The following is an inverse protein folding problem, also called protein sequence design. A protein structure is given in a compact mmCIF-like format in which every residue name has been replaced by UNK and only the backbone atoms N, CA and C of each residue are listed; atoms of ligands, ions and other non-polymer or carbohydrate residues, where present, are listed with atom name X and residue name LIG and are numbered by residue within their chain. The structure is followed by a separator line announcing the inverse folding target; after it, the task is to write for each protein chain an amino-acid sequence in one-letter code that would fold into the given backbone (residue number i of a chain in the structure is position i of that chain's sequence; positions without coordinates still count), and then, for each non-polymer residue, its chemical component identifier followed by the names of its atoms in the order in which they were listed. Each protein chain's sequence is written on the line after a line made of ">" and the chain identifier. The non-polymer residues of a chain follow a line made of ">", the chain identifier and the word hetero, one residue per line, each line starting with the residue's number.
data_IF_090342641483
#
_entry.id   IF_090342641483
#
_cell.length_a   1.000
_cell.length_b   1.000
_cell.length_c   1.000
_cell.angle_alpha   90.00
_cell.angle_beta   90.00
_cell.angle_gamma   90.00
#
_symmetry.space_group_name_H-M   'P 1'
#
loop_
_entity.id
_entity.type
_entity.pdbx_description
1 polymer ?
#
# COMPACT_ATOMS: atom_id res chain seq x y z
N UNK A 1 -3.93 10.77 5.56
CA UNK A 1 -3.27 11.34 3.91
C UNK A 1 -3.49 12.56 3.74
N UNK A 2 -4.52 13.72 3.71
CA UNK A 2 -4.35 15.10 3.13
C UNK A 2 -3.57 15.60 4.52
N UNK A 3 -3.33 15.14 5.66
CA UNK A 3 -3.08 16.28 6.53
C UNK A 3 -1.18 16.09 6.81
N UNK A 4 -0.93 14.99 6.25
CA UNK A 4 0.40 14.75 5.62
C UNK A 4 1.09 15.39 4.61
N UNK A 5 -0.32 15.30 3.50
CA UNK A 5 0.45 16.37 2.47
C UNK A 5 0.16 17.73 2.60
N UNK A 6 -0.10 18.34 3.53
CA UNK A 6 0.18 19.49 4.12
C UNK A 6 0.57 19.98 5.18
N UNK A 7 1.93 18.72 5.79
CA UNK A 7 2.71 18.61 6.41
C UNK A 7 3.84 18.57 5.71
N UNK A 8 3.71 18.54 3.93
CA UNK A 8 4.64 18.59 2.84
C UNK A 8 5.47 17.06 3.19
N UNK A 9 4.65 16.11 3.61
CA UNK A 9 4.82 14.55 3.25
C UNK A 9 4.28 14.51 2.10
N UNK A 10 5.09 14.01 0.78
CA UNK A 10 4.60 12.81 -0.46
C UNK A 10 3.62 11.58 0.30
N UNK A 11 2.62 11.45 -0.09
CA UNK A 11 1.85 10.31 0.32
C UNK A 11 1.90 9.22 -1.16
N UNK A 12 1.96 8.03 -1.71
CA UNK A 12 2.14 7.33 -2.43
C UNK A 12 1.13 5.76 -1.91
N UNK A 13 0.23 5.75 -2.62
CA UNK A 13 -0.48 4.58 -3.00
C UNK A 13 -0.53 4.03 -4.20
N UNK A 14 -0.37 2.56 -3.96
CA UNK A 14 -0.34 1.35 -5.36
C UNK A 14 -1.20 0.52 -4.70
N UNK A 15 -1.81 0.23 -5.90
CA UNK A 15 -2.42 -1.75 -5.85
C UNK A 15 -3.45 -1.47 -6.95
N UNK A 16 -4.48 -2.64 -6.83
CA UNK A 16 -5.27 -3.16 -7.81
C UNK A 16 -6.61 -2.22 -7.44
N UNK A 17 -7.08 -1.74 -8.05
CA UNK A 17 -8.34 -0.49 -8.02
C UNK A 17 -8.57 0.31 -6.76
N UNK A 18 -7.28 0.51 -6.79
CA UNK A 18 -6.93 1.58 -5.08
C UNK A 18 -7.72 2.92 -4.94
N UNK A 19 -7.29 3.59 -6.72
CA UNK A 19 -8.08 4.78 -7.23
C UNK A 19 -9.61 4.63 -6.27
N UNK A 20 -10.62 3.81 -6.94
CA UNK A 20 -11.83 3.83 -6.42
C UNK A 20 -11.77 3.48 -4.88
N UNK A 21 -10.88 2.48 -4.66
CA UNK A 21 -11.03 1.15 -3.82
C UNK A 21 -11.77 -0.32 -4.22
N UNK A 22 -11.38 -1.36 -3.95
CA UNK A 22 -12.16 -2.26 -4.28
C UNK A 22 -13.47 -2.70 -3.82
N UNK A 23 -13.43 -2.10 -2.28
CA UNK A 23 -14.98 -1.98 -1.99
C UNK A 23 -15.83 -0.42 -2.07
N UNK A 24 -15.45 0.04 -3.07
CA UNK A 24 -15.84 1.29 -4.13
C UNK A 24 -16.02 2.52 -2.77
N UNK A 25 -14.91 2.39 -1.63
CA UNK A 25 -14.97 3.25 -0.52
C UNK A 25 -14.14 4.27 0.41
N UNK A 26 -13.33 4.47 -1.25
CA UNK A 26 -12.11 5.83 -1.15
C UNK A 26 -12.39 6.67 -2.66
N UNK A 27 -12.93 6.47 -3.43
CA UNK A 27 -13.27 7.56 -4.06
C UNK A 27 -11.80 8.27 -4.39
N UNK A 28 -10.80 8.01 -4.33
CA UNK A 28 -9.85 9.50 -4.54
C UNK A 28 -9.38 10.01 -5.84
N UNK A 29 -9.69 8.96 -7.04
CA UNK A 29 -9.77 9.81 -7.90
C UNK A 29 -11.47 9.74 -8.84
N UNK A 30 -11.70 10.74 -8.89
CA UNK A 30 -13.28 11.36 -9.40
C UNK A 30 -13.23 11.24 -11.38
N UNK A 31 -13.87 10.42 -11.36
CA UNK A 31 -13.82 10.37 -12.90
C UNK A 31 -15.14 11.04 -13.70
N UNK A 32 -15.52 12.28 -14.38
CA UNK A 32 -16.42 13.35 -15.10
C UNK A 32 -16.99 12.02 -15.84
N UNK A 33 -17.97 11.96 -15.93
CA UNK A 33 -19.17 10.99 -16.64
C UNK A 33 -19.25 11.22 -18.36
N UNK A 34 -19.07 12.64 -18.22
CA UNK A 34 -19.27 13.22 -19.40
C UNK A 34 -17.90 13.62 -20.46
N UNK A 35 -16.79 13.94 -19.73
CA UNK A 35 -16.05 14.40 -20.41
C UNK A 35 -14.65 13.35 -19.87
N UNK A 36 -14.76 12.33 -19.14
CA UNK A 36 -13.42 11.33 -18.54
C UNK A 36 -12.37 12.33 -18.05
N UNK A 37 -12.60 13.24 -17.61
CA UNK A 37 -11.27 13.80 -17.24
C UNK A 37 -11.53 13.26 -15.75
N UNK A 38 -10.33 13.45 -15.24
CA UNK A 38 -9.94 12.91 -13.60
C UNK A 38 -9.76 14.18 -12.68
N UNK A 39 -10.08 13.68 -11.54
CA UNK A 39 -9.94 15.39 -10.43
C UNK A 39 -9.50 14.46 -9.24
N UNK A 40 -8.90 14.86 -8.77
CA UNK A 40 -7.86 13.87 -7.62
C UNK A 40 -8.18 15.29 -5.97
N UNK A 41 -8.85 15.19 -5.31
CA UNK A 41 -9.14 16.32 -4.22
C UNK A 41 -8.23 16.44 -3.68
N UNK A 42 -7.40 15.09 -3.21
CA UNK A 42 -6.40 15.20 -2.26
C UNK A 42 -4.83 16.04 -2.96
N UNK A 43 -5.09 16.28 -4.38
CA UNK A 43 -3.97 17.15 -4.69
C UNK A 43 -4.55 18.67 -4.93
N UNK A 44 -5.74 19.38 -4.32
CA UNK A 44 -6.12 20.74 -4.19
C UNK A 44 -6.36 21.20 -2.81
N UNK A 45 -5.96 20.73 -1.81
CA UNK A 45 -6.01 21.14 -0.56
C UNK A 45 -5.63 22.10 -0.07
N UNK A 46 -4.31 22.61 -0.63
CA UNK A 46 -3.09 23.75 -0.34
C UNK A 46 -2.51 24.37 -1.92
N UNK A 47 -1.94 25.32 -2.10
CA UNK A 47 -0.46 25.44 -3.24
C UNK A 47 0.22 24.73 -2.51
N UNK A 48 0.87 24.97 -1.30
CA UNK A 48 1.82 24.69 -0.88
C UNK A 48 2.18 22.81 -0.15
N UNK A 49 0.94 22.31 -0.69
CA UNK A 49 0.92 20.62 -0.07
C UNK A 49 2.22 20.27 -0.93
N UNK A 50 2.85 19.00 -0.43
CA UNK A 50 3.31 17.54 -0.97
C UNK A 50 2.08 16.89 -2.05
N UNK A 51 2.74 15.94 -2.97
CA UNK A 51 2.14 15.79 -3.59
C UNK A 51 1.32 14.51 -3.17
N UNK A 52 0.17 14.11 -3.86
CA UNK A 52 -0.75 12.96 -3.50
C UNK A 52 -0.60 11.98 -4.61
N UNK A 53 -0.33 10.69 -4.59
CA UNK A 53 -0.25 9.50 -5.89
C UNK A 53 -1.21 8.67 -5.77
N UNK A 54 -2.45 8.50 -6.32
CA UNK A 54 -2.64 7.19 -6.09
C UNK A 54 -2.72 6.36 -7.39
N UNK A 55 -2.28 4.84 -7.87
CA UNK A 55 -2.30 4.73 -9.20
C UNK A 55 -3.00 2.95 -8.93
N UNK A 56 -3.72 2.46 -9.75
CA UNK A 56 -4.34 1.58 -10.48
C UNK A 56 -2.90 0.55 -10.36
N UNK A 57 -2.46 -0.35 -10.07
CA UNK A 57 -1.13 -1.37 -10.06
C UNK A 57 -1.63 -1.96 -11.39
N UNK A 58 -0.77 -2.78 -12.54
CA UNK A 58 -1.01 -3.97 -12.94
C UNK A 58 -1.09 -4.81 -12.01
N UNK A 59 -2.26 -6.31 -12.63
CA UNK A 59 -2.68 -7.32 -11.82
C UNK A 59 -1.17 -7.96 -11.24
N UNK A 60 -0.20 -7.60 -10.09
CA UNK A 60 0.57 -8.15 -9.96
C UNK A 60 1.28 -7.84 -8.65
N UNK A 61 1.40 -9.02 -7.67
CA UNK A 61 1.45 -8.53 -5.89
C UNK A 61 3.00 -8.61 -5.94
N UNK A 62 3.87 -9.37 -6.68
CA UNK A 62 4.71 -9.49 -6.76
C UNK A 62 5.80 -8.00 -7.33
N UNK A 63 5.39 -7.91 -8.17
CA UNK A 63 5.94 -6.58 -9.08
C UNK A 63 5.86 -5.24 -8.21
N UNK A 64 4.59 -5.29 -8.08
CA UNK A 64 4.38 -4.23 -6.94
C UNK A 64 4.75 -3.96 -5.88
N UNK A 65 5.02 -4.86 -5.10
CA UNK A 65 5.11 -4.84 -3.88
C UNK A 65 6.83 -4.65 -3.84
N UNK A 66 7.49 -5.56 -4.74
CA UNK A 66 9.06 -5.06 -4.78
C UNK A 66 9.40 -3.65 -5.43
N UNK A 67 8.83 -3.25 -6.00
CA UNK A 67 8.92 -1.38 -6.16
C UNK A 67 8.57 -1.02 -5.75
N UNK A 68 7.35 -0.75 -4.65
CA UNK A 68 7.38 0.09 -3.62
C UNK A 68 8.05 0.05 -2.46
N UNK A 69 8.67 -1.75 -2.30
CA UNK A 69 9.75 -1.23 -1.28
C UNK A 69 11.24 -0.55 -1.37
N UNK A 70 11.50 -1.13 -2.78
CA UNK A 70 12.84 0.03 -3.35
C UNK A 70 12.07 1.40 -3.49
N UNK A 71 11.08 1.67 -3.85
CA UNK A 71 10.84 3.39 -3.72
C UNK A 71 10.89 4.10 -1.89
N UNK A 72 10.18 3.26 -1.32
CA UNK A 72 10.46 3.06 0.19
C UNK A 72 11.91 3.17 0.74
N UNK A 73 12.72 2.31 0.21
CA UNK A 73 14.05 2.26 0.90
C UNK A 73 14.80 3.85 0.35
N UNK A 74 14.49 3.95 -0.79
CA UNK A 74 15.15 5.31 -1.33
C UNK A 74 14.39 6.69 -1.07
N UNK A 75 13.81 7.01 -0.58
CA UNK A 75 12.99 8.23 -0.53
C UNK A 75 12.63 7.76 1.33
N UNK A 76 13.18 8.01 2.38
CA UNK A 76 12.36 7.96 4.07
C UNK A 76 11.22 8.35 4.57
N UNK A 77 11.21 9.78 3.88
CA UNK A 77 10.04 11.01 4.03
C UNK A 77 8.53 10.70 3.58
N UNK A 78 8.19 10.26 2.69
CA UNK A 78 6.72 9.89 1.80
C UNK A 78 6.56 8.48 2.55
N UNK A 79 5.18 8.55 2.57
CA UNK A 79 4.16 7.61 3.05
C UNK A 79 3.83 6.57 2.01
N UNK A 80 4.54 5.47 1.84
CA UNK A 80 4.51 5.04 0.86
C UNK A 80 3.80 3.47 1.15
N UNK A 81 2.37 2.83 0.53
CA UNK A 81 1.19 1.96 0.94
C UNK A 81 1.07 1.60 -0.12
N UNK A 82 1.15 0.17 0.06
CA UNK A 82 0.64 -1.10 -0.92
C UNK A 82 -0.34 -1.19 -0.58
N UNK A 83 -1.66 -1.34 -1.04
CA UNK A 83 -2.70 -2.18 -0.89
C UNK A 83 -3.15 -3.08 -1.59
N UNK A 84 -3.40 -4.43 -1.47
CA UNK A 84 -3.89 -5.66 -1.80
C UNK A 84 -5.31 -5.39 -2.39
N UNK A 85 -5.48 -6.00 -3.31
CA UNK A 85 -7.16 -5.88 -3.52
C UNK A 85 -8.01 -7.05 -2.13
N UNK A 86 -7.46 -8.30 -1.95
CA UNK A 86 -7.87 -9.10 -0.32
C UNK A 86 -6.40 -9.43 -0.39
N UNK A 87 -6.16 -9.21 1.15
CA UNK A 87 -5.17 -10.08 1.96
C UNK A 87 -4.61 -11.01 1.49
N UNK A 88 -5.56 -12.27 1.30
CA UNK A 88 -5.42 -13.28 1.06
C UNK A 88 -4.17 -13.57 -0.41
N UNK A 89 -3.91 -12.14 -1.48
CA UNK A 89 -3.23 -11.71 -2.28
C UNK A 89 -1.98 -11.99 -2.19
N UNK A 90 -1.65 -11.36 -0.95
CA UNK A 90 -0.38 -10.87 -0.32
C UNK A 90 0.85 -11.91 -0.45
N UNK A 91 0.15 -13.35 0.05
CA UNK A 91 1.16 -14.62 -0.76
C UNK A 91 1.56 -14.47 -1.86
N UNK A 92 1.53 -13.72 -2.85
CA UNK A 92 1.91 -13.83 -4.43
C UNK A 92 3.57 -13.12 -4.09
N UNK A 93 3.52 -12.14 -3.46
CA UNK A 93 4.86 -11.11 -3.19
C UNK A 93 5.62 -12.04 -1.48
N UNK A 94 5.20 -13.29 -1.59
CA UNK A 94 5.89 -13.86 -0.58
C UNK A 94 7.48 -13.73 0.01
N UNK A 95 7.68 -13.84 -1.53
CA UNK A 95 9.51 -13.83 -1.74
C UNK A 95 9.73 -11.93 -0.95
N UNK A 96 9.28 -11.21 -1.93
CA UNK A 96 9.45 -9.69 -0.91
C UNK A 96 9.10 -10.03 0.26
N UNK A 97 8.44 -9.57 0.74
CA UNK A 97 7.62 -10.03 2.35
C UNK A 97 8.64 -10.69 3.21
N UNK A 98 9.18 -12.14 2.91
CA UNK A 98 10.05 -12.54 3.54
C UNK A 98 11.90 -12.40 3.24
N UNK A 99 12.25 -12.03 2.16
CA UNK A 99 13.70 -11.48 2.37
C UNK A 99 14.40 -10.47 2.07
N UNK A 100 12.98 -9.07 1.91
CA UNK A 100 13.24 -7.59 2.36
C UNK A 100 12.34 -7.17 3.44
N UNK A 101 11.18 -6.93 2.94
CA UNK A 101 10.19 -6.59 3.86
C UNK A 101 10.51 -6.45 5.59
N UNK A 102 10.41 -8.03 5.73
CA UNK A 102 10.69 -8.10 7.46
C UNK A 102 12.49 -8.44 7.58
N UNK A 103 13.52 -8.94 6.49
CA UNK A 103 14.54 -9.10 6.80
C UNK A 103 15.76 -8.23 6.40
N UNK A 104 15.31 -6.80 5.90
CA UNK A 104 16.46 -6.46 5.20
C UNK A 104 16.92 -5.80 6.24
N UNK A 105 16.65 -4.81 7.43
CA UNK A 105 17.46 -3.90 8.10
C UNK A 105 18.35 -4.90 8.67
N UNK A 106 17.73 -6.29 9.67
CA UNK A 106 18.89 -6.96 9.96
C UNK A 106 20.42 -7.86 8.72
N UNK A 107 19.58 -8.09 7.83
CA UNK A 107 20.56 -8.48 6.54
C UNK A 107 21.83 -7.29 6.07
N UNK A 108 20.88 -6.37 6.17
CA UNK A 108 21.77 -5.35 5.22
C UNK A 108 21.81 -3.83 5.83
N UNK A 109 21.03 -3.57 7.02
CA UNK A 109 21.10 -2.66 7.31
C UNK A 109 20.34 -1.46 6.90
N UNK A 110 19.24 -1.95 5.58
CA UNK A 110 18.40 -1.08 5.04
C UNK A 110 16.66 -1.02 5.68
N UNK A 111 16.73 -0.08 5.72
CA UNK A 111 15.56 0.19 6.24
C UNK A 111 14.05 0.61 5.53
N UNK A 112 12.79 0.70 5.53
CA UNK A 112 11.67 0.98 4.49
C UNK A 112 10.87 1.09 5.66
N UNK A 113 10.15 2.51 5.18
CA UNK A 113 8.63 2.41 5.69
C UNK A 113 7.43 1.98 5.15
N UNK A 114 7.48 0.91 4.19
CA UNK A 114 6.38 0.65 3.39
C UNK A 114 5.44 0.10 4.91
N UNK A 115 3.61 0.33 3.99
CA UNK A 115 2.36 -0.36 4.38
C UNK A 115 2.41 -0.92 3.73
N UNK A 116 1.66 -2.57 4.35
CA UNK A 116 0.99 -3.33 3.27
C UNK A 116 -0.03 -3.34 4.36
N UNK A 117 -1.66 -2.76 3.12
CA UNK A 117 -2.62 -2.20 3.92
C UNK A 117 -3.59 -3.85 3.03
N UNK A 118 -3.66 -5.18 4.12
CA UNK A 118 -4.53 -6.07 3.75
C UNK A 118 -5.40 -6.26 4.42
N UNK A 119 -6.88 -6.25 3.16
CA UNK A 119 -8.04 -6.29 3.99
C UNK A 119 -8.35 -7.81 4.02
N UNK A 120 -8.79 -8.22 5.45
CA UNK A 120 -8.98 -9.38 6.52
C UNK A 120 -10.48 -9.25 6.50
N UNK A 121 -11.36 -10.58 6.64
CA UNK A 121 -12.54 -10.34 7.43
C UNK A 121 -13.07 -11.17 6.97
N UNK A 122 -14.01 -12.40 7.89
CA UNK A 122 -14.76 -13.57 7.56
C UNK A 122 -16.44 -13.11 7.25
N UNK A 123 -17.01 -12.56 6.13
CA UNK A 123 -17.97 -11.98 5.99
C UNK A 123 -18.88 -13.30 4.68
N UNK A 124 -18.09 -14.62 4.70
CA UNK A 124 -18.60 -15.31 3.92
C UNK A 124 -18.39 -15.62 2.41
N UNK A 125 -17.60 -14.54 1.91
CA UNK A 125 -17.20 -14.14 0.39
C UNK A 125 -16.05 -15.28 -0.10
N UNK A 126 -16.01 -16.65 1.13
CA UNK A 126 -15.32 -17.39 0.31
C UNK A 126 -13.81 -17.67 0.86
N UNK A 127 -13.04 -18.51 0.87
CA UNK A 127 -11.84 -18.84 1.49
C UNK A 127 -10.62 -18.11 1.16
N UNK A 128 -10.53 -17.30 -0.11
CA UNK A 128 -9.64 -16.99 -0.98
C UNK A 128 -9.87 -15.20 -0.77
N UNK A 129 -11.11 -14.72 0.12
CA UNK A 129 -11.80 -13.42 0.28
C UNK A 129 -11.80 -13.21 1.47
N UNK A 130 -10.92 -13.54 2.46
CA UNK A 130 -10.89 -13.55 4.03
C UNK A 130 -10.03 -13.24 4.88
N UNK A 131 -9.16 -13.96 4.62
CA UNK A 131 -7.76 -13.86 5.09
C UNK A 131 -6.54 -13.03 4.88
N UNK A 132 -5.92 -11.90 4.95
CA UNK A 132 -4.67 -12.02 5.41
C UNK A 132 -3.70 -12.42 5.50
N UNK A 133 -3.50 -13.99 6.09
CA UNK A 133 -2.77 -14.90 7.02
C UNK A 133 -2.18 -14.23 8.25
N UNK A 134 -2.36 -12.89 8.93
CA UNK A 134 -1.90 -12.81 10.05
C UNK A 134 -1.01 -13.52 10.79
N UNK A 135 -1.06 -15.11 11.01
CA UNK A 135 -0.10 -15.46 11.52
C UNK A 135 1.24 -15.84 11.09
N UNK A 136 1.12 -15.50 9.73
CA UNK A 136 2.54 -15.34 8.88
C UNK A 136 3.53 -13.96 9.44
N UNK A 137 2.73 -12.90 9.43
CA UNK A 137 3.41 -11.49 9.85
C UNK A 137 3.81 -11.21 11.65
N UNK A 138 2.83 -12.14 11.98
CA UNK A 138 3.48 -12.13 13.54
C UNK A 138 4.36 -13.35 13.84
N UNK A 139 4.42 -14.34 13.54
CA UNK A 139 5.35 -15.38 12.96
C UNK A 139 6.74 -14.32 12.85
N UNK A 140 7.08 -13.58 11.43
CA UNK A 140 8.05 -12.91 11.34
C UNK A 140 8.15 -11.63 12.06
N UNK A 141 7.35 -11.15 12.82
CA UNK A 141 7.51 -9.96 13.68
C UNK A 141 8.51 -10.60 15.01
N UNK A 142 8.22 -11.89 15.42
CA UNK A 142 8.80 -12.45 16.80
C UNK A 142 10.31 -12.26 16.26
N UNK A 143 11.34 -12.08 15.36
CA UNK A 143 12.45 -12.62 15.05
C UNK A 143 13.09 -11.18 14.00
N UNK A 144 12.12 -10.11 13.77
CA UNK A 144 12.29 -8.91 12.72
C UNK A 144 11.03 -7.82 13.27
N UNK A 145 12.12 -6.34 12.82
CA UNK A 145 11.43 -4.92 12.99
C UNK A 145 10.35 -4.74 11.94
N UNK A 146 8.84 -5.99 12.52
CA UNK A 146 7.80 -5.37 11.67
C UNK A 146 6.80 -4.93 12.96
N UNK A 147 6.05 -3.89 12.55
CA UNK A 147 4.53 -3.33 13.15
C UNK A 147 3.61 -4.39 12.00
N UNK A 148 2.63 -4.53 13.22
CA UNK A 148 1.02 -5.31 13.13
C UNK A 148 0.09 -5.23 13.56
N UNK A 149 -0.76 -3.99 12.75
CA UNK A 149 -1.50 -3.04 13.87
C UNK A 149 -3.31 -3.80 13.30
#
# INVERSE_FOLDING_TARGET
>A
MGSLCLEGHHVRVSGQDVARGTFSQRHANLHDQRTRSTYMPLNDLSPEQAEFTIGNSSLSEYGVVGTDYGYSCMYPNPLVVWEAQFGDFANNAQCIIDQFISSAENKWLMRSGIVLSLPHGFDGQGPEHSSARMERFLTNKNYLPLEVF
#
